data_IF_804105101151
#
_entry.id   IF_804105101151
#
_cell.length_a   1.000
_cell.length_b   1.000
_cell.length_c   1.000
_cell.angle_alpha   90.00
_cell.angle_beta   90.00
_cell.angle_gamma   90.00
#
_symmetry.space_group_name_H-M   'P 1'
#
loop_
_entity.id
_entity.type
_entity.pdbx_description
1 polymer ?
#
# COMPACT_ATOMS: atom_id res chain seq x y z
N UNK A 1 23.65 7.07 18.62
CA UNK A 1 23.28 5.92 18.56
C UNK A 1 24.30 5.29 17.18
N UNK A 2 24.61 4.00 16.94
CA UNK A 2 25.34 3.97 16.06
C UNK A 2 24.11 3.06 15.18
N UNK A 3 24.41 3.92 13.95
CA UNK A 3 23.02 3.90 12.90
C UNK A 3 23.19 2.48 11.98
N UNK A 4 22.56 1.58 12.93
CA UNK A 4 22.21 0.28 12.81
C UNK A 4 21.07 -0.16 11.73
N UNK A 5 21.31 0.09 10.59
CA UNK A 5 19.75 -0.19 10.21
C UNK A 5 18.98 -1.38 10.23
N UNK A 6 17.87 -1.26 10.54
CA UNK A 6 17.05 -2.48 11.71
C UNK A 6 17.41 -3.76 10.35
N UNK A 7 17.61 -5.02 10.74
CA UNK A 7 17.34 -6.09 9.88
C UNK A 7 15.85 -6.07 9.07
N UNK A 8 15.84 -6.45 7.86
CA UNK A 8 15.10 -6.75 7.13
C UNK A 8 14.16 -7.88 7.08
N UNK A 9 14.78 -9.00 7.20
CA UNK A 9 14.24 -10.08 7.26
C UNK A 9 15.15 -10.90 8.22
N UNK A 10 14.23 -12.01 8.91
CA UNK A 10 15.09 -12.96 9.90
C UNK A 10 16.01 -14.00 9.05
N UNK A 11 15.78 -14.10 7.81
CA UNK A 11 16.97 -15.10 6.79
C UNK A 11 17.88 -13.80 6.09
N UNK A 12 18.92 -14.48 5.59
CA UNK A 12 19.80 -13.72 4.91
C UNK A 12 19.71 -13.71 3.54
N UNK A 13 19.60 -12.37 3.73
CA UNK A 13 19.56 -11.26 2.60
C UNK A 13 20.49 -11.56 1.30
N UNK A 14 20.52 -12.07 0.06
CA UNK A 14 21.61 -12.10 -0.68
C UNK A 14 22.31 -10.66 -1.36
N UNK A 15 23.42 -10.32 -1.79
CA UNK A 15 24.10 -8.82 -1.83
C UNK A 15 23.54 -9.09 -3.35
N UNK A 16 23.13 -8.23 -4.28
CA UNK A 16 23.01 -8.26 -5.15
C UNK A 16 23.54 -8.51 -6.23
N UNK A 17 24.65 -8.22 -6.37
CA UNK A 17 25.93 -9.09 -7.42
C UNK A 17 25.76 -10.35 -7.24
N UNK A 18 25.81 -10.87 -6.24
CA UNK A 18 26.00 -12.55 -6.02
C UNK A 18 24.10 -13.51 -6.27
N UNK A 19 23.25 -12.34 -7.03
CA UNK A 19 21.99 -12.94 -7.40
C UNK A 19 22.23 -13.40 -8.91
N UNK A 20 21.17 -14.29 -9.71
CA UNK A 20 20.87 -14.44 -11.16
C UNK A 20 20.57 -12.84 -11.73
N UNK A 21 21.21 -13.20 -12.84
CA UNK A 21 21.40 -11.88 -13.85
C UNK A 21 19.75 -11.46 -14.14
N UNK A 22 18.69 -12.25 -14.16
CA UNK A 22 17.09 -11.97 -14.31
C UNK A 22 16.83 -11.59 -13.38
N UNK A 23 16.73 -11.97 -12.18
CA UNK A 23 16.28 -11.65 -10.48
C UNK A 23 17.08 -10.06 -10.47
N UNK A 24 18.11 -10.12 -10.64
CA UNK A 24 19.46 -8.37 -10.62
C UNK A 24 18.45 -7.44 -11.30
N UNK A 25 17.96 -7.32 -12.71
CA UNK A 25 17.52 -7.37 -13.53
C UNK A 25 16.05 -6.62 -13.16
N UNK A 26 15.05 -7.27 -12.58
CA UNK A 26 13.73 -7.08 -11.96
C UNK A 26 13.71 -6.12 -11.18
N UNK A 27 14.67 -6.23 -10.23
CA UNK A 27 15.29 -5.53 -8.55
C UNK A 27 15.28 -4.00 -9.30
N UNK A 28 16.58 -4.14 -10.51
CA UNK A 28 16.66 -2.57 -10.66
C UNK A 28 15.66 -2.05 -11.56
N UNK A 29 15.31 -2.49 -12.41
CA UNK A 29 13.68 -2.11 -12.84
C UNK A 29 12.96 -1.45 -11.66
N UNK A 30 12.06 -2.30 -10.88
CA UNK A 30 11.54 -1.61 -9.61
C UNK A 30 12.41 -0.30 -8.73
N UNK A 31 13.87 -0.29 -8.74
CA UNK A 31 14.37 0.78 -8.31
C UNK A 31 14.26 2.11 -9.18
N UNK A 32 14.35 1.76 -10.15
CA UNK A 32 14.70 2.81 -10.99
C UNK A 32 12.96 3.35 -11.40
N UNK A 33 12.19 2.84 -11.53
CA UNK A 33 10.46 3.48 -10.84
C UNK A 33 10.23 3.61 -9.70
N UNK A 34 10.43 3.13 -8.82
CA UNK A 34 10.02 3.62 -7.25
C UNK A 34 10.80 4.45 -6.55
N UNK A 35 12.29 4.72 -7.10
CA UNK A 35 13.30 5.55 -6.07
C UNK A 35 13.84 4.63 -5.18
N UNK A 36 13.06 3.51 -4.94
CA UNK A 36 13.95 2.23 -3.92
C UNK A 36 13.70 0.75 -3.73
N UNK A 37 14.42 -0.28 -3.24
CA UNK A 37 13.95 -1.24 -3.46
C UNK A 37 13.04 -1.92 -2.65
N UNK A 38 11.34 -2.25 -3.07
CA UNK A 38 10.75 -2.81 -1.82
C UNK A 38 11.45 -4.21 -1.28
N UNK A 39 11.43 -4.66 0.25
CA UNK A 39 12.05 -4.98 1.09
C UNK A 39 11.70 -6.66 0.70
N UNK A 40 10.05 -6.89 0.02
CA UNK A 40 9.64 -8.12 -0.52
C UNK A 40 11.21 -8.70 -1.64
N UNK A 41 11.28 -7.68 -2.71
CA UNK A 41 11.96 -8.19 -3.16
C UNK A 41 13.76 -8.68 -3.36
N UNK A 42 14.20 -8.07 -2.44
CA UNK A 42 15.51 -8.53 -1.45
C UNK A 42 15.32 -9.55 -0.51
N UNK A 43 14.30 -9.69 -0.01
CA UNK A 43 13.89 -11.02 1.42
C UNK A 43 13.58 -11.92 0.81
N UNK A 44 12.94 -12.39 -0.58
CA UNK A 44 12.65 -13.54 -1.06
C UNK A 44 13.71 -14.09 -2.29
N UNK A 45 14.53 -13.00 -2.66
CA UNK A 45 15.90 -13.21 -3.68
C UNK A 45 16.45 -14.35 -2.50
N UNK A 46 16.19 -14.36 -1.33
CA UNK A 46 17.10 -15.57 -0.58
C UNK A 46 16.92 -16.91 -1.20
N UNK A 47 15.68 -17.43 -2.24
CA UNK A 47 14.83 -18.60 -2.51
C UNK A 47 14.75 -17.55 -4.03
N UNK A 48 15.84 -18.01 -4.73
CA UNK A 48 15.66 -17.40 -6.44
C UNK A 48 14.09 -18.20 -7.04
N UNK A 49 13.93 -19.27 -7.30
CA UNK A 49 12.91 -19.91 -7.80
C UNK A 49 11.83 -19.70 -7.29
N UNK A 50 11.61 -19.51 -5.83
CA UNK A 50 10.32 -19.17 -4.90
C UNK A 50 10.44 -17.72 -5.29
N UNK A 51 11.38 -16.47 -5.66
CA UNK A 51 11.01 -15.41 -6.40
C UNK A 51 10.55 -15.31 -7.37
N UNK A 52 10.98 -16.52 -8.31
CA UNK A 52 10.79 -16.14 -9.80
C UNK A 52 8.98 -16.54 -9.46
N UNK A 53 8.52 -17.43 -8.57
CA UNK A 53 7.24 -17.95 -9.04
C UNK A 53 6.24 -16.90 -8.27
N UNK A 54 6.43 -16.33 -7.01
CA UNK A 54 5.91 -15.42 -6.69
C UNK A 54 5.89 -14.26 -7.34
N UNK A 55 6.36 -13.62 -7.84
CA UNK A 55 6.41 -12.46 -8.47
C UNK A 55 6.05 -12.54 -10.05
N UNK A 56 6.13 -13.71 -10.53
CA UNK A 56 5.17 -14.61 -11.44
C UNK A 56 3.66 -14.57 -11.33
N UNK A 57 3.53 -14.97 -10.32
CA UNK A 57 1.87 -15.53 -9.88
C UNK A 57 1.18 -13.66 -9.51
N UNK A 58 1.94 -13.04 -8.86
CA UNK A 58 1.88 -11.19 -8.74
C UNK A 58 1.75 -10.49 -10.03
N UNK A 59 2.35 -10.61 -10.80
CA UNK A 59 2.38 -9.99 -12.11
C UNK A 59 0.72 -10.63 -13.00
N UNK A 60 0.76 -11.89 -12.77
CA UNK A 60 -0.77 -12.49 -13.59
C UNK A 60 -1.84 -11.74 -12.95
N UNK A 61 -1.74 -11.44 -11.55
CA UNK A 61 -2.90 -10.89 -10.64
C UNK A 61 -3.01 -9.73 -10.84
N UNK A 62 -1.98 -8.77 -10.30
CA UNK A 62 -1.80 -7.54 -10.48
C UNK A 62 -2.03 -6.79 -11.49
N UNK A 63 -1.28 -6.63 -12.70
CA UNK A 63 -0.58 -6.14 -13.65
C UNK A 63 -1.96 -6.95 -15.04
N UNK A 64 -2.54 -7.85 -14.82
CA UNK A 64 -3.58 -8.04 -16.21
C UNK A 64 -4.74 -7.00 -16.20
N UNK A 65 -5.36 -7.01 -17.25
CA UNK A 65 -6.68 -6.33 -17.67
C UNK A 65 -7.65 -6.76 -17.20
N UNK A 66 -9.09 -6.33 -16.49
CA UNK A 66 -9.45 -7.21 -15.73
C UNK A 66 -11.04 -6.45 -15.20
N UNK A 67 -12.00 -6.39 -14.54
CA UNK A 67 -13.13 -5.84 -14.17
C UNK A 67 -13.03 -5.04 -12.58
N UNK A 68 -11.93 -5.35 -12.08
CA UNK A 68 -10.83 -4.52 -10.54
C UNK A 68 -10.30 -3.92 -11.57
N UNK A 69 -10.62 -2.46 -10.76
CA UNK A 69 -9.30 -1.52 -10.91
C UNK A 69 -7.93 -1.70 -10.44
N UNK A 70 -7.15 -1.25 -10.32
CA UNK A 70 -5.82 -1.25 -9.74
C UNK A 70 -6.11 -0.62 -8.21
N UNK A 71 -7.07 0.32 -7.78
CA UNK A 71 -7.38 0.74 -6.19
C UNK A 71 -8.24 -0.79 -5.87
N UNK A 72 -9.08 -1.04 -6.00
CA UNK A 72 -9.66 -2.10 -5.87
C UNK A 72 -8.99 -3.57 -5.27
N UNK A 73 -8.10 -3.93 -6.28
CA UNK A 73 -7.11 -4.90 -5.94
C UNK A 73 -6.17 -4.80 -4.79
N UNK A 74 -5.82 -3.48 -4.29
CA UNK A 74 -5.06 -2.89 -3.53
C UNK A 74 -6.17 -3.24 -2.42
N UNK A 75 -6.83 -2.85 -2.41
CA UNK A 75 -7.67 -2.42 -1.51
C UNK A 75 -8.05 -4.07 -0.67
N UNK A 76 -8.53 -5.16 -1.43
CA UNK A 76 -8.71 -6.51 -0.90
C UNK A 76 -7.57 -6.97 -0.40
N UNK A 77 -6.25 -6.45 -1.16
CA UNK A 77 -4.84 -6.33 -0.04
C UNK A 77 -4.96 -6.23 1.13
N UNK A 78 -5.34 -4.77 1.41
CA UNK A 78 -5.11 -4.27 2.64
C UNK A 78 -6.12 -5.05 3.70
N UNK A 79 -7.49 -5.30 3.26
CA UNK A 79 -8.45 -6.04 4.27
C UNK A 79 -7.55 -6.93 4.87
N UNK A 80 -7.53 -7.84 3.58
CA UNK A 80 -7.30 -9.13 4.45
C UNK A 80 -5.83 -9.63 4.58
N UNK A 81 -4.85 -8.23 4.31
CA UNK A 81 -3.74 -8.60 5.37
C UNK A 81 -3.88 -8.11 6.26
N UNK A 82 -4.60 -7.01 6.66
CA UNK A 82 -4.88 -6.35 7.88
C UNK A 82 -5.94 -7.37 9.00
N UNK A 83 -6.57 -8.36 7.92
CA UNK A 83 -7.03 -9.86 9.13
C UNK A 83 -6.37 -10.86 9.21
N UNK A 84 -4.68 -10.72 8.69
CA UNK A 84 -3.80 -11.18 8.84
C UNK A 84 -2.97 -11.03 9.88
N UNK A 85 -3.01 -9.54 10.16
CA UNK A 85 -1.96 -8.83 11.09
C UNK A 85 -0.76 -8.60 10.33
N UNK A 86 -0.98 -8.95 8.95
CA UNK A 86 0.14 -8.97 8.19
C UNK A 86 1.20 -7.00 8.50
N UNK A 87 2.28 -6.81 8.95
CA UNK A 87 2.95 -5.65 9.30
C UNK A 87 3.26 -5.01 7.40
N UNK A 88 3.94 -6.22 6.93
CA UNK A 88 4.74 -5.53 5.83
C UNK A 88 3.52 -5.40 4.16
N UNK A 89 2.57 -6.28 4.67
CA UNK A 89 1.50 -6.26 3.14
C UNK A 89 0.92 -5.24 3.51
N UNK A 90 0.47 -4.92 4.90
CA UNK A 90 -0.64 -3.32 5.03
C UNK A 90 0.45 -2.43 5.09
N UNK A 91 1.10 -1.90 5.73
CA UNK A 91 1.80 -1.27 5.06
C UNK A 91 2.16 -0.44 3.69
N UNK A 92 2.65 -1.61 3.13
CA UNK A 92 3.24 -1.33 1.57
C UNK A 92 1.82 -1.34 0.76
N UNK A 93 0.80 -1.75 0.71
CA UNK A 93 -0.38 -2.31 -0.06
C UNK A 93 -0.84 -0.58 0.16
N UNK A 94 -0.94 -0.52 1.47
CA UNK A 94 -1.61 0.91 2.25
C UNK A 94 -1.50 1.83 1.42
N UNK A 95 -0.12 1.98 1.20
CA UNK A 95 0.77 3.13 0.47
C UNK A 95 0.34 3.37 -0.76
N UNK A 96 0.24 1.82 -1.78
CA UNK A 96 -0.07 1.81 -2.82
C UNK A 96 -1.57 2.07 -3.03
N UNK A 97 -2.21 1.59 -2.24
CA UNK A 97 -3.77 1.94 -2.61
C UNK A 97 -4.21 3.36 -2.41
N UNK A 98 -3.47 4.54 -1.38
CA UNK A 98 -4.21 6.06 -1.24
C UNK A 98 -2.98 6.22 -2.28
N UNK A 99 -1.77 5.97 -3.38
CA UNK A 99 -1.76 6.27 -4.18
C UNK A 99 -2.78 5.90 -5.68
N UNK A 100 -3.44 4.95 -6.12
CA UNK A 100 -4.13 4.35 -6.91
C UNK A 100 -5.64 5.33 -6.61
N UNK A 101 -6.10 5.43 -5.35
CA UNK A 101 -7.44 6.07 -5.10
C UNK A 101 -7.29 7.79 -4.80
N UNK A 102 -6.14 8.17 -4.63
CA UNK A 102 -5.73 9.14 -4.69
C UNK A 102 -6.18 10.16 -3.34
N UNK A 103 -6.73 8.87 -2.13
CA UNK A 103 -7.42 8.90 -1.38
C UNK A 103 -6.59 8.66 0.13
N UNK A 104 -5.87 9.75 0.69
CA UNK A 104 -5.06 9.89 1.97
C UNK A 104 -5.44 8.65 3.03
N UNK A 105 -6.69 8.74 2.64
CA UNK A 105 -7.59 7.68 4.32
C UNK A 105 -7.92 6.89 4.36
N UNK A 106 -8.26 6.18 3.23
CA UNK A 106 -8.93 4.80 2.57
C UNK A 106 -7.93 3.76 2.99
N UNK A 107 -6.78 3.67 3.24
CA UNK A 107 -5.95 2.64 3.18
C UNK A 107 -6.08 2.38 4.66
N UNK A 108 -5.91 3.41 5.76
CA UNK A 108 -5.80 3.38 7.17
C UNK A 108 -7.09 2.68 7.81
N UNK A 109 -8.60 2.96 7.11
CA UNK A 109 -9.43 3.19 7.49
C UNK A 109 -9.68 1.49 6.58
N UNK A 110 -9.27 1.18 5.58
CA UNK A 110 -10.04 -0.61 5.24
C UNK A 110 -9.04 -1.25 5.64
N UNK A 111 -7.53 -1.09 6.73
CA UNK A 111 -6.88 -2.06 7.11
C UNK A 111 -7.15 -2.20 8.42
N UNK A 112 -8.10 -1.26 9.25
CA UNK A 112 -8.88 -1.05 11.05
C UNK A 112 -9.95 -1.52 10.87
N UNK A 113 -10.49 -1.49 10.18
CA UNK A 113 -12.38 -1.54 9.55
C UNK A 113 -12.83 -1.19 8.44
N UNK A 114 -13.19 -2.17 7.67
CA UNK A 114 -13.38 -1.92 6.24
C UNK A 114 -14.55 -1.34 6.11
N UNK A 115 -15.48 -1.73 7.15
CA UNK A 115 -17.16 -1.67 7.27
C UNK A 115 -17.47 -0.36 7.31
N UNK A 116 -16.12 0.82 7.91
CA UNK A 116 -16.00 2.25 8.61
C UNK A 116 -15.52 2.68 7.10
N UNK A 117 -15.18 2.67 5.94
CA UNK A 117 -14.36 3.04 4.98
C UNK A 117 -15.24 3.98 4.26
N UNK A 118 -14.83 5.07 3.49
CA UNK A 118 -15.25 5.84 2.85
C UNK A 118 -15.17 4.85 1.60
N UNK A 119 -15.99 4.03 1.03
CA UNK A 119 -15.80 3.06 -0.31
C UNK A 119 -16.98 3.14 -0.40
N UNK A 120 -18.19 2.81 -1.82
CA UNK A 120 -19.03 2.79 -2.05
C UNK A 120 -19.83 1.53 -1.86
N UNK A 121 -21.13 1.13 -2.10
CA UNK A 121 -21.26 -0.65 -1.26
C UNK A 121 -21.16 -1.53 -2.26
N UNK A 122 -20.58 -0.89 -3.92
CA UNK A 122 -19.83 -1.96 -4.68
C UNK A 122 -18.58 -2.54 -4.03
N UNK A 123 -17.74 -1.66 -3.34
CA UNK A 123 -16.16 -1.87 -2.97
C UNK A 123 -16.55 -2.68 -1.99
N UNK A 124 -17.51 -2.71 -0.61
CA UNK A 124 -17.82 -3.33 0.33
C UNK A 124 -18.07 -4.51 0.26
N UNK A 125 -18.90 -5.07 -0.78
CA UNK A 125 -19.43 -6.72 -1.41
C UNK A 125 -18.68 -6.94 -1.32
N UNK A 126 -17.57 -6.42 -2.34
CA UNK A 126 -16.39 -7.10 -3.02
C UNK A 126 -15.22 -7.34 -2.17
N UNK A 127 -15.23 -6.71 -0.51
CA UNK A 127 -14.36 -6.71 0.53
C UNK A 127 -15.10 -7.84 1.46
N UNK A 128 -16.24 -7.49 1.79
CA UNK A 128 -17.08 -8.88 2.28
C UNK A 128 -16.79 -10.51 1.71
N UNK A 129 -16.62 -10.58 0.49
CA UNK A 129 -16.52 -11.81 0.03
C UNK A 129 -14.71 -11.52 -0.22
N UNK A 130 -14.16 -11.06 -0.33
CA UNK A 130 -12.72 -11.14 0.03
C UNK A 130 -12.34 -11.69 1.29
N UNK A 131 -13.14 -11.01 2.59
CA UNK A 131 -13.15 -11.67 3.98
C UNK A 131 -13.70 -13.46 4.36
N UNK A 132 -14.73 -13.23 2.95
CA UNK A 132 -15.19 -14.85 3.52
C UNK A 132 -14.13 -15.55 2.86
N UNK A 133 -13.48 -15.19 1.68
CA UNK A 133 -12.44 -16.18 0.75
C UNK A 133 -11.33 -16.26 1.96
N UNK A 134 -11.07 -15.61 2.89
CA UNK A 134 -9.46 -14.92 3.66
C UNK A 134 -9.51 -15.84 5.01
N UNK A 135 -11.04 -15.88 5.26
CA UNK A 135 -11.57 -16.83 6.51
C UNK A 135 -12.03 -18.01 6.88
N UNK A 136 -12.86 -18.06 5.57
CA UNK A 136 -14.09 -19.38 5.32
C UNK A 136 -14.17 -19.37 3.91
N UNK A 137 -13.11 -19.93 2.99
CA UNK A 137 -13.32 -20.27 2.27
C UNK A 137 -14.02 -21.59 1.59
N UNK A 138 -14.30 -22.58 2.50
CA UNK A 138 -15.17 -23.65 2.83
C UNK A 138 -16.58 -23.52 2.59
N UNK A 139 -17.31 -22.30 2.70
CA UNK A 139 -18.22 -21.97 3.14
C UNK A 139 -19.21 -20.59 1.25
N UNK A 140 -17.92 -20.89 0.50
CA UNK A 140 -18.31 -20.01 -0.31
C UNK A 140 -19.51 -20.78 -1.26
N UNK A 141 -20.59 -20.24 -1.71
CA UNK A 141 -20.94 -21.19 -2.30
C UNK A 141 -21.92 -19.68 -3.43
N UNK A 142 -23.39 -20.27 -3.84
CA UNK A 142 -24.12 -19.50 -5.10
C UNK A 142 -24.57 -17.87 -4.28
N UNK A 143 -24.98 -17.99 -3.38
CA UNK A 143 -25.02 -16.66 -2.63
C UNK A 143 -24.31 -15.83 -2.85
N UNK A 144 -23.00 -15.97 -2.31
CA UNK A 144 -22.04 -15.03 -2.37
C UNK A 144 -21.98 -14.22 -3.51
N UNK A 145 -21.98 -15.72 -4.84
CA UNK A 145 -21.46 -14.82 -6.39
C UNK A 145 -22.93 -13.86 -6.70
N UNK A 146 -24.01 -14.67 -6.03
CA UNK A 146 -24.83 -13.42 -6.44
C UNK A 146 -25.22 -12.26 -5.61
N UNK A 147 -25.03 -11.66 -4.34
CA UNK A 147 -24.45 -10.83 -4.04
C UNK A 147 -23.46 -10.01 -4.60
N UNK A 148 -22.82 -10.61 -4.97
CA UNK A 148 -21.48 -9.93 -5.78
C UNK A 148 -21.98 -9.23 -7.52
N UNK A 149 -22.79 -9.82 -7.59
CA UNK A 149 -23.88 -9.89 -9.01
C UNK A 149 -24.96 -8.70 -9.36
N UNK A 150 -25.56 -8.39 -8.09
CA UNK A 150 -26.24 -7.32 -7.60
C UNK A 150 -25.57 -6.12 -7.24
N UNK A 151 -23.87 -5.87 -6.64
CA UNK A 151 -23.25 -5.00 -7.39
C UNK A 151 -22.39 -4.68 -8.96
N UNK A 152 -22.86 -5.48 -9.79
CA UNK A 152 -22.61 -5.57 -11.33
C UNK A 152 -21.25 -5.97 -11.28
N UNK A 153 -20.27 -7.09 -10.33
CA UNK A 153 -19.06 -7.73 -10.74
C UNK A 153 -19.81 -9.33 -11.42
N UNK A 154 -18.93 -9.80 -12.46
CA UNK A 154 -18.89 -10.64 -13.23
C UNK A 154 -18.60 -12.10 -12.11
N UNK A 155 -19.26 -13.35 -12.41
CA UNK A 155 -18.29 -14.05 -11.88
C UNK A 155 -16.60 -14.41 -11.98
N UNK A 156 -16.04 -14.10 -13.18
CA UNK A 156 -14.59 -13.55 -13.63
C UNK A 156 -13.59 -12.48 -12.39
N UNK A 157 -14.99 -11.61 -11.95
CA UNK A 157 -14.50 -10.31 -10.80
C UNK A 157 -14.58 -11.55 -9.72
N UNK A 158 -15.35 -12.18 -9.38
CA UNK A 158 -15.43 -13.03 -8.44
C UNK A 158 -14.30 -14.11 -8.55
N UNK A 159 -13.73 -14.42 -9.39
CA UNK A 159 -12.54 -15.48 -9.40
C UNK A 159 -10.98 -13.96 -9.16
N UNK A 160 -11.33 -13.31 -9.68
CA UNK A 160 -9.96 -12.59 -9.08
C UNK A 160 -10.06 -11.72 -7.71
N UNK A 161 -10.89 -11.33 -7.19
CA UNK A 161 -11.14 -11.39 -6.07
C UNK A 161 -10.41 -12.52 -5.12
N UNK A 162 -10.91 -13.53 -4.97
CA UNK A 162 -10.79 -14.56 -4.79
C UNK A 162 -9.06 -15.09 -5.11
N UNK A 163 -8.09 -15.13 -6.06
CA UNK A 163 -7.36 -14.96 -6.46
C UNK A 163 -6.30 -14.21 -5.87
N UNK A 164 -6.82 -12.70 -5.90
CA UNK A 164 -5.79 -11.95 -5.20
C UNK A 164 -5.64 -12.87 -3.57
N UNK A 165 -7.45 -12.49 -3.01
CA UNK A 165 -7.10 -13.03 -1.80
C UNK A 165 -6.18 -14.14 -1.53
N UNK A 166 -6.61 -15.07 -1.96
CA UNK A 166 -5.70 -16.46 -1.78
C UNK A 166 -4.14 -16.04 -1.64
N UNK A 167 -3.43 -15.30 -3.09
CA UNK A 167 -1.95 -15.17 -3.47
C UNK A 167 -1.26 -14.16 -2.22
N UNK A 168 -2.16 -13.20 -1.64
CA UNK A 168 -2.13 -12.53 -0.60
C UNK A 168 -2.15 -13.18 0.83
N UNK A 169 -3.13 -14.17 0.84
CA UNK A 169 -2.43 -15.09 1.88
C UNK A 169 -1.25 -16.14 1.87
N UNK A 170 -0.90 -15.68 0.99
CA UNK A 170 0.38 -16.88 0.79
C UNK A 170 1.59 -15.41 1.39
N UNK A 171 1.38 -14.38 0.49
CA UNK A 171 2.39 -13.48 0.59
C UNK A 171 2.24 -12.28 1.89
N UNK A 172 1.15 -12.49 2.81
CA UNK A 172 0.70 -12.77 4.79
C UNK A 172 1.92 -13.60 5.20
N UNK A 173 1.74 -15.00 4.83
CA UNK A 173 2.17 -15.84 5.55
C UNK A 173 4.15 -16.14 5.35
N UNK A 174 4.38 -15.84 4.19
CA UNK A 174 5.77 -15.45 4.30
C UNK A 174 6.35 -14.60 5.01
N UNK A 175 5.82 -12.77 4.68
CA UNK A 175 6.10 -11.68 5.55
C UNK A 175 6.31 -12.00 6.67
N UNK A 176 4.81 -12.63 7.57
CA UNK A 176 5.34 -13.06 8.87
C UNK A 176 5.97 -13.77 9.23
N UNK A 177 5.98 -14.71 8.48
CA UNK A 177 6.99 -15.93 8.57
C UNK A 177 8.61 -15.39 9.24
N UNK A 178 9.02 -14.53 7.72
CA UNK A 178 10.88 -13.88 7.58
C UNK A 178 10.60 -12.73 8.37
N UNK A 179 9.58 -12.66 9.30
CA UNK A 179 9.57 -10.69 9.87
C UNK A 179 10.21 -10.01 9.10
N UNK A 180 9.68 -9.90 7.75
CA UNK A 180 10.10 -9.02 7.00
C UNK A 180 9.07 -7.57 7.30
N UNK A 181 10.38 -6.74 6.89
CA UNK A 181 10.13 -4.96 7.36
C UNK A 181 9.80 -4.27 6.31
N UNK A 182 8.62 -3.52 6.19
CA UNK A 182 8.09 -2.85 5.08
C UNK A 182 9.17 -1.53 5.17
N UNK A 183 9.86 -0.88 3.98
CA UNK A 183 10.18 0.26 3.92
C UNK A 183 9.38 1.39 4.15
N UNK A 184 10.83 2.39 4.93
CA UNK A 184 10.12 3.72 5.48
C UNK A 184 9.35 4.62 4.82
N UNK A 185 9.68 4.24 3.33
CA UNK A 185 9.19 5.19 2.35
C UNK A 185 7.41 5.19 2.30
N UNK A 186 6.66 4.21 2.51
CA UNK A 186 5.70 3.54 3.03
C UNK A 186 4.93 3.86 3.44
N UNK A 187 5.31 4.28 5.12
CA UNK A 187 4.98 4.70 6.18
C UNK A 187 4.20 6.11 5.55
N UNK A 188 5.06 6.71 4.76
CA UNK A 188 4.40 8.25 4.42
C UNK A 188 3.53 8.23 2.92
N UNK A 189 3.89 7.33 2.03
CA UNK A 189 3.97 7.49 0.87
C UNK A 189 2.54 7.52 0.73
N UNK A 190 1.72 8.64 -0.21
CA UNK A 190 0.68 8.69 -0.59
C UNK A 190 -0.49 9.59 0.15
N UNK A 191 -0.13 9.63 1.68
CA UNK A 191 -0.33 10.60 2.84
C UNK A 191 -0.45 12.36 2.37
N UNK A 192 0.37 12.99 1.65
CA UNK A 192 0.53 14.35 0.80
C UNK A 192 -0.19 14.25 -0.18
N UNK A 193 -1.16 14.75 -0.67
CA UNK A 193 -1.74 14.69 -2.04
C UNK A 193 -1.63 16.20 -3.09
N UNK A 194 -0.56 15.67 -4.04
CA UNK A 194 0.46 16.27 -4.72
C UNK A 194 -0.62 18.23 -5.29
N UNK A 195 -1.71 18.24 -4.58
CA UNK A 195 -2.06 19.02 -5.25
C UNK A 195 -2.38 20.07 -4.07
N UNK A 196 -1.78 19.66 -2.44
CA UNK A 196 -2.12 20.72 -1.53
C UNK A 196 -0.65 21.39 -1.04
N UNK A 197 0.49 20.83 -1.69
CA UNK A 197 1.68 21.20 -1.55
C UNK A 197 1.93 22.56 -2.07
N UNK A 198 1.42 22.75 -3.20
CA UNK A 198 1.31 24.07 -4.43
C UNK A 198 0.81 24.71 -3.64
N UNK A 199 -0.69 24.89 -3.45
CA UNK A 199 -1.14 25.45 -2.39
C UNK A 199 -0.56 26.11 -1.31
N UNK A 200 0.12 25.56 -0.55
CA UNK A 200 0.58 25.91 0.74
C UNK A 200 2.00 26.97 0.03
N UNK A 201 2.91 26.60 -0.41
CA UNK A 201 3.70 27.23 -0.96
C UNK A 201 3.82 28.71 -1.78
N UNK A 202 2.54 28.45 -2.62
CA UNK A 202 1.40 29.80 -3.11
C UNK A 202 1.35 30.89 -2.03
N UNK A 203 0.46 30.37 -0.88
CA UNK A 203 0.44 31.17 0.27
C UNK A 203 1.28 31.86 1.02
N UNK A 204 2.34 31.28 1.11
CA UNK A 204 3.39 31.50 2.13
C UNK A 204 3.95 32.40 1.16
N UNK A 205 4.59 32.43 0.05
CA UNK A 205 4.56 33.90 -0.78
C UNK A 205 3.71 34.71 -1.00
N UNK A 206 2.44 34.68 -0.55
CA UNK A 206 1.73 35.95 -0.75
C UNK A 206 1.20 36.77 0.54
N UNK A 207 2.33 35.79 1.57
CA UNK A 207 2.16 36.42 3.27
C UNK A 207 2.91 37.40 3.33
N UNK A 208 4.37 37.28 2.83
CA UNK A 208 5.48 37.79 2.95
C UNK A 208 5.58 39.29 2.10
N UNK A 209 4.30 39.60 1.39
CA UNK A 209 4.10 40.59 0.38
C UNK A 209 3.46 41.52 1.09
N UNK A 210 2.95 41.09 2.56
CA UNK A 210 2.30 42.30 2.91
C UNK A 210 2.69 42.71 4.59
N UNK A 211 3.69 43.35 5.02
CA UNK A 211 4.36 44.42 6.30
C UNK A 211 4.51 45.45 6.19
N UNK A 212 3.79 46.04 6.25
CA UNK A 212 4.28 47.70 5.65
C UNK A 212 4.65 47.83 7.04
N UNK A 213 5.95 48.91 6.78
CA UNK A 213 7.17 49.54 7.81
C UNK A 213 6.70 50.58 8.77
N UNK A 214 6.11 50.17 9.90
CA UNK A 214 5.37 50.73 10.74
C UNK A 214 7.36 51.34 11.67
N UNK A 215 6.82 53.05 11.08
CA UNK A 215 8.23 53.40 11.29
C UNK A 215 8.37 53.86 13.46
N UNK A 216 9.67 53.87 13.45
CA UNK A 216 9.57 53.81 15.11
C UNK A 216 8.95 55.55 14.85
N UNK A 217 8.63 56.22 16.47
CA UNK A 217 8.48 57.34 16.96
C UNK A 217 8.97 57.22 18.23
N UNK A 218 9.98 58.04 18.97
CA UNK A 218 10.09 57.90 20.59
C UNK A 218 9.15 59.07 20.94
N UNK A 219 8.70 59.11 22.12
CA UNK A 219 8.92 60.49 22.82
C UNK A 219 8.36 59.69 24.70
N UNK A 220 9.38 59.45 25.58
CA UNK A 220 9.32 59.93 26.42
C UNK A 220 8.95 61.01 27.61
N UNK A 221 7.77 60.64 28.94
CA UNK A 221 7.79 61.80 29.99
C UNK A 221 6.98 61.45 30.88
N UNK A 222 6.51 61.62 32.09
CA UNK A 222 7.17 61.20 33.41
C UNK A 222 6.40 61.23 34.48
N UNK A 223 6.45 60.56 35.47
CA UNK A 223 5.96 61.03 37.59
C UNK A 223 4.24 60.92 37.40
N UNK A 224 4.21 59.88 38.25
CA UNK A 224 3.41 60.33 39.01
C UNK A 224 3.64 59.32 40.41
#
# INVERSE_FOLDING_TARGET
>A
MPDTALAISRYPVPALKDLPDDIRARILEVQDKAGFVPNVFLALAHRPDEFRAFFAYHDALMLKEGGLTKGEREMIVVATSGANQCLYCVVAHGAILRIYEKKPLVADQVAVNYMKADIPPRQRAMLDFAMKVCKASHEVGDADFAALREHGFSDEDAWDIAAITAFFGLSNRMANTISMRPNDEFYLMGRVPKGRSRQRAGEAQRTSAQFPLLGSNSTGQACS
#
